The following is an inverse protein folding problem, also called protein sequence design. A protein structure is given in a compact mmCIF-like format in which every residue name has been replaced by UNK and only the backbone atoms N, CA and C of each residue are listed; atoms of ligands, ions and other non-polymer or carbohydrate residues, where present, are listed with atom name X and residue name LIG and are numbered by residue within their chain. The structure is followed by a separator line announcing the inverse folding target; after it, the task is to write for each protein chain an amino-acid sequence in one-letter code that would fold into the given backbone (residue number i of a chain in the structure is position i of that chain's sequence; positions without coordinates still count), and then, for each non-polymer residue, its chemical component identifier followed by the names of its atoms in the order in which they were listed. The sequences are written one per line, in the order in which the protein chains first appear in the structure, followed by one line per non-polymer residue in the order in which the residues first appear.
data_IF_164730820202
#
_entry.id   IF_164730820202
#
_cell.length_a   1.000
_cell.length_b   1.000
_cell.length_c   1.000
_cell.angle_alpha   90.00
_cell.angle_beta   90.00
_cell.angle_gamma   90.00
#
_symmetry.space_group_name_H-M   'P 1'
#
loop_
_entity.id
_entity.type
_entity.pdbx_description
1 polymer ?
#
# COMPACT_ATOMS: atom_id res chain seq x y z
N UNK A 1 22.48 36.99 -38.31
CA UNK A 1 23.67 36.29 -38.31
C UNK A 1 23.80 36.78 -36.94
N UNK A 2 22.98 35.56 -35.72
CA UNK A 2 23.84 35.39 -34.42
C UNK A 2 22.79 33.89 -34.22
N UNK A 3 23.97 32.89 -34.08
CA UNK A 3 24.85 32.27 -32.89
C UNK A 3 23.81 30.93 -32.06
N UNK A 4 24.02 30.23 -32.70
CA UNK A 4 23.75 28.86 -32.03
C UNK A 4 24.32 28.53 -30.51
N UNK A 5 23.78 28.15 -29.58
CA UNK A 5 24.25 27.85 -28.45
C UNK A 5 23.04 26.47 -28.19
N UNK A 6 23.01 25.34 -28.54
CA UNK A 6 22.71 24.15 -28.00
C UNK A 6 24.16 23.47 -26.82
N UNK A 7 23.24 23.62 -25.73
CA UNK A 7 23.78 22.24 -24.14
C UNK A 7 23.58 22.80 -23.11
N UNK A 8 21.77 21.86 -22.84
CA UNK A 8 21.37 22.22 -21.79
C UNK A 8 21.85 20.69 -21.06
N UNK A 9 23.15 20.32 -20.32
CA UNK A 9 23.49 19.22 -19.99
C UNK A 9 22.40 18.61 -19.67
N UNK A 10 21.85 17.62 -19.95
CA UNK A 10 20.72 16.42 -19.20
C UNK A 10 22.33 15.58 -18.39
N UNK A 11 22.03 16.08 -17.31
CA UNK A 11 22.98 14.96 -16.35
C UNK A 11 21.82 14.05 -15.77
N UNK A 12 22.09 12.73 -16.88
CA UNK A 12 21.42 11.31 -16.99
C UNK A 12 22.50 10.99 -15.35
N UNK A 13 21.58 10.51 -14.45
CA UNK A 13 21.81 10.21 -13.19
C UNK A 13 22.06 8.76 -13.20
N UNK A 14 22.65 8.02 -13.57
CA UNK A 14 22.86 6.52 -13.67
C UNK A 14 22.16 5.69 -12.44
N UNK A 15 21.29 5.53 -11.99
CA UNK A 15 20.74 4.32 -11.00
C UNK A 15 21.98 3.27 -10.61
N UNK A 16 22.81 2.65 -10.90
CA UNK A 16 23.94 2.30 -11.04
C UNK A 16 25.01 2.61 -10.00
N UNK A 17 25.60 4.14 -10.70
CA UNK A 17 26.59 4.73 -9.99
C UNK A 17 25.90 5.47 -8.38
N UNK A 18 24.21 5.82 -8.35
CA UNK A 18 23.78 6.01 -6.79
C UNK A 18 24.46 4.22 -6.16
N UNK A 19 23.88 3.49 -6.73
CA UNK A 19 23.87 2.04 -6.18
C UNK A 19 25.46 1.59 -5.75
N UNK A 20 26.47 1.92 -6.29
CA UNK A 20 27.69 2.33 -5.67
C UNK A 20 28.19 3.09 -5.17
N UNK A 21 27.60 4.09 -5.27
CA UNK A 21 28.16 5.22 -3.95
C UNK A 21 27.47 4.98 -2.22
N UNK A 22 26.35 4.15 -2.55
CA UNK A 22 25.99 3.76 -1.08
C UNK A 22 26.60 2.67 -0.50
N UNK A 23 26.78 1.69 -1.55
CA UNK A 23 27.48 0.24 -1.06
C UNK A 23 29.25 0.55 -0.55
N UNK A 24 29.56 2.02 -1.26
CA UNK A 24 30.79 2.12 -0.75
C UNK A 24 31.12 3.28 0.62
N UNK A 25 29.68 3.32 0.66
CA UNK A 25 30.33 3.89 2.42
C UNK A 25 30.13 2.99 3.01
N UNK A 26 31.03 2.89 4.42
CA UNK A 26 31.17 2.03 5.38
C UNK A 26 29.96 1.87 5.93
N UNK A 27 29.64 1.59 6.79
CA UNK A 27 28.82 1.29 7.21
C UNK A 27 28.87 1.92 8.80
N UNK A 28 28.50 2.87 9.13
CA UNK A 28 28.65 3.60 10.32
C UNK A 28 28.38 2.87 11.33
N UNK A 29 28.93 2.73 12.09
CA UNK A 29 29.18 1.92 13.33
C UNK A 29 27.67 2.12 14.08
N UNK A 30 26.70 1.30 14.13
CA UNK A 30 25.21 1.73 14.63
C UNK A 30 25.62 1.59 16.03
N UNK A 31 25.70 3.47 16.45
CA UNK A 31 26.30 3.55 17.82
C UNK A 31 24.85 2.93 18.92
N UNK A 32 24.07 2.27 18.82
CA UNK A 32 23.03 2.13 19.54
C UNK A 32 22.21 0.62 19.21
N UNK A 33 22.87 0.20 18.53
CA UNK A 33 22.02 -1.18 18.60
C UNK A 33 22.46 -2.35 19.98
N UNK A 34 21.18 -2.50 20.54
CA UNK A 34 21.16 -3.03 21.73
C UNK A 34 21.50 -4.57 21.63
N UNK A 35 22.42 -5.49 21.83
CA UNK A 35 22.56 -6.80 21.77
C UNK A 35 21.23 -7.49 22.21
N UNK A 36 20.24 -8.41 21.36
CA UNK A 36 19.40 -9.03 21.87
C UNK A 36 20.03 -10.06 22.93
N UNK A 37 19.37 -10.04 23.82
CA UNK A 37 19.67 -10.52 25.01
C UNK A 37 19.08 -11.96 25.04
N UNK A 38 19.85 -13.50 25.32
CA UNK A 38 19.86 -14.27 25.40
C UNK A 38 18.20 -14.97 25.77
N UNK A 39 17.63 -14.24 26.75
CA UNK A 39 16.31 -14.60 27.90
C UNK A 39 15.39 -13.83 26.55
N UNK A 40 15.62 -12.91 25.82
CA UNK A 40 14.55 -12.43 24.56
C UNK A 40 14.46 -13.79 23.49
N UNK A 41 15.18 -14.37 23.27
CA UNK A 41 14.94 -15.92 22.31
C UNK A 41 14.73 -16.73 23.17
N UNK A 42 14.93 -16.94 24.34
CA UNK A 42 14.00 -17.86 25.33
C UNK A 42 12.57 -17.73 25.88
N UNK A 43 12.38 -16.27 25.49
CA UNK A 43 10.94 -16.23 25.92
C UNK A 43 10.20 -16.49 24.62
N UNK A 44 10.54 -16.25 23.36
CA UNK A 44 10.20 -16.64 22.04
C UNK A 44 9.58 -17.94 21.95
N UNK A 45 10.94 -18.92 22.39
CA UNK A 45 10.79 -20.42 22.42
C UNK A 45 9.45 -20.59 23.24
N UNK A 46 8.99 -20.16 24.59
CA UNK A 46 7.88 -20.35 25.29
C UNK A 46 6.77 -20.20 24.64
N UNK A 47 6.59 -19.23 24.36
CA UNK A 47 5.50 -18.40 23.12
C UNK A 47 5.19 -19.83 22.29
N UNK A 48 6.13 -20.11 21.63
CA UNK A 48 5.84 -20.73 20.59
C UNK A 48 5.72 -22.27 21.16
N UNK A 49 6.00 -23.27 22.18
CA UNK A 49 5.87 -23.87 22.58
C UNK A 49 4.16 -24.00 23.21
N UNK A 50 3.69 -22.59 23.92
CA UNK A 50 1.90 -22.81 23.99
C UNK A 50 1.49 -22.64 23.14
N UNK A 51 1.54 -22.25 21.95
CA UNK A 51 0.95 -22.13 20.79
C UNK A 51 0.83 -23.59 19.99
N UNK A 52 2.20 -24.51 20.69
CA UNK A 52 1.81 -25.99 20.03
C UNK A 52 0.21 -26.80 20.22
N UNK A 53 0.36 -26.95 21.85
CA UNK A 53 -0.75 -27.64 22.56
C UNK A 53 -2.11 -27.26 22.21
N UNK A 54 -2.90 -26.19 21.49
CA UNK A 54 -3.75 -25.52 21.12
C UNK A 54 -4.25 -25.70 19.83
N UNK A 55 -3.76 -27.20 19.02
CA UNK A 55 -4.29 -27.81 17.81
C UNK A 55 -4.85 -28.80 17.81
N UNK A 56 -6.39 -28.43 18.66
CA UNK A 56 -7.13 -29.63 17.98
C UNK A 56 -7.57 -29.75 16.70
N UNK A 57 -7.35 -30.15 15.83
CA UNK A 57 -7.54 -30.45 14.26
C UNK A 57 -8.71 -30.55 14.58
N UNK A 58 -10.22 -29.73 14.44
CA UNK A 58 -10.76 -30.09 13.77
C UNK A 58 -11.16 -29.57 12.10
N UNK A 59 -10.94 -30.78 11.78
CA UNK A 59 -11.12 -30.85 9.90
C UNK A 59 -12.07 -30.66 9.64
N UNK A 60 -12.72 -29.16 9.35
CA UNK A 60 -13.46 -28.84 8.44
C UNK A 60 -12.95 -29.57 7.04
N UNK A 61 -13.45 -30.93 6.52
CA UNK A 61 -13.97 -30.74 5.40
C UNK A 61 -14.21 -29.73 4.73
N UNK A 62 -13.50 -29.09 3.91
CA UNK A 62 -13.97 -27.99 3.07
C UNK A 62 -14.40 -28.67 1.25
N UNK A 63 -15.42 -28.76 1.11
CA UNK A 63 -16.32 -29.98 0.26
C UNK A 63 -15.96 -28.13 -0.84
N UNK A 64 -15.08 -28.02 -1.76
CA UNK A 64 -14.96 -26.54 -2.68
C UNK A 64 -16.35 -26.84 -3.69
N UNK A 65 -17.60 -27.30 -3.01
CA UNK A 65 -19.02 -26.80 -3.54
C UNK A 65 -19.61 -25.35 -3.60
N UNK A 66 -18.25 -24.44 -4.35
CA UNK A 66 -18.87 -23.42 -5.14
C UNK A 66 -17.87 -22.79 -6.01
N UNK A 67 -17.32 -23.23 -7.18
CA UNK A 67 -17.50 -21.99 -8.33
C UNK A 67 -18.38 -20.76 -8.14
N UNK A 68 -18.60 -20.33 -6.66
CA UNK A 68 -19.19 -19.09 -6.59
C UNK A 68 -18.43 -17.80 -7.40
N UNK A 69 -18.44 -17.52 -8.65
CA UNK A 69 -18.41 -16.39 -9.08
C UNK A 69 -17.84 -15.09 -8.18
N UNK A 70 -17.03 -14.92 -7.79
CA UNK A 70 -17.08 -14.02 -6.88
C UNK A 70 -17.33 -12.89 -7.34
N UNK A 71 -18.56 -12.17 -7.07
CA UNK A 71 -19.04 -10.98 -7.44
C UNK A 71 -17.74 -10.07 -8.17
N UNK A 72 -17.70 -9.78 -9.56
CA UNK A 72 -16.20 -9.19 -9.67
C UNK A 72 -16.82 -7.84 -9.31
N UNK A 73 -15.89 -7.51 -8.17
CA UNK A 73 -16.51 -6.08 -7.63
C UNK A 73 -15.89 -5.04 -8.79
N UNK A 74 -17.07 -4.14 -9.21
CA UNK A 74 -17.13 -3.21 -10.55
C UNK A 74 -16.31 -2.51 -10.24
N UNK A 75 -15.32 -1.80 -11.57
CA UNK A 75 -14.14 -1.21 -11.21
C UNK A 75 -14.42 0.07 -12.02
N UNK A 76 -16.20 0.24 -12.43
CA UNK A 76 -16.60 1.30 -12.37
C UNK A 76 -16.05 2.67 -11.94
N UNK A 77 -15.47 3.94 -12.68
CA UNK A 77 -15.70 5.14 -12.00
C UNK A 77 -16.66 5.04 -11.27
N UNK A 78 -17.62 5.51 -12.02
CA UNK A 78 -18.90 5.92 -10.73
C UNK A 78 -19.31 5.53 -9.94
N UNK A 79 -19.28 3.85 -9.62
CA UNK A 79 -20.01 3.09 -9.08
C UNK A 79 -18.91 3.40 -7.81
N UNK A 80 -17.47 3.15 -7.84
CA UNK A 80 -16.73 3.88 -6.89
C UNK A 80 -16.82 4.88 -6.24
N UNK A 81 -17.37 6.37 -7.06
CA UNK A 81 -17.39 7.45 -6.84
C UNK A 81 -18.45 7.02 -5.90
N UNK A 82 -20.10 6.63 -6.03
CA UNK A 82 -21.13 6.31 -5.75
C UNK A 82 -20.76 5.84 -4.07
N UNK A 83 -19.67 4.82 -3.68
CA UNK A 83 -18.87 3.84 -3.04
C UNK A 83 -18.70 5.20 -1.91
N UNK A 84 -17.56 5.97 -2.63
CA UNK A 84 -16.62 6.42 -1.62
C UNK A 84 -18.12 8.04 -1.14
N UNK A 85 -18.33 8.26 -1.99
CA UNK A 85 -19.38 9.69 -1.27
C UNK A 85 -18.81 10.92 -1.32
N UNK A 86 -17.89 11.24 -2.40
CA UNK A 86 -17.25 12.40 -2.64
C UNK A 86 -18.59 13.34 -2.57
N UNK A 87 -17.86 14.39 -2.11
CA UNK A 87 -18.80 15.70 -1.84
C UNK A 87 -17.75 17.02 -1.91
N UNK A 88 -18.14 17.61 -3.20
CA UNK A 88 -17.03 19.17 -3.22
C UNK A 88 -16.83 20.00 -1.81
N UNK A 89 -17.93 19.95 -1.19
CA UNK A 89 -17.38 20.82 0.23
C UNK A 89 -16.65 19.80 1.58
N UNK A 90 -16.18 18.44 0.95
CA UNK A 90 -15.56 17.71 2.05
C UNK A 90 -13.77 18.65 2.56
N UNK A 91 -13.53 18.54 3.61
CA UNK A 91 -12.46 18.75 3.99
C UNK A 91 -10.82 17.81 3.53
N UNK A 92 -9.97 18.51 3.62
CA UNK A 92 -8.68 17.22 3.31
C UNK A 92 -8.91 15.72 4.48
N UNK A 93 -8.98 16.88 5.63
CA UNK A 93 -9.48 15.76 6.74
C UNK A 93 -10.51 14.53 5.86
N UNK A 94 -11.12 14.42 5.96
CA UNK A 94 -12.97 14.12 5.70
C UNK A 94 -12.19 13.02 4.54
N UNK A 95 -11.80 13.71 3.39
CA UNK A 95 -11.25 13.21 2.21
C UNK A 95 -10.05 11.89 2.88
N UNK A 96 -9.18 11.99 3.26
CA UNK A 96 -8.17 11.39 4.37
C UNK A 96 -9.50 10.19 5.05
N UNK A 97 -10.44 10.28 5.80
CA UNK A 97 -10.68 9.44 6.42
C UNK A 97 -11.77 8.54 5.34
N UNK A 98 -11.82 9.21 4.18
CA UNK A 98 -12.78 8.22 3.33
C UNK A 98 -11.94 7.21 2.50
N UNK A 99 -10.51 7.58 2.08
CA UNK A 99 -9.72 6.80 1.88
C UNK A 99 -9.44 5.46 2.72
N UNK A 100 -9.40 5.81 4.14
CA UNK A 100 -9.01 4.78 4.90
C UNK A 100 -9.83 3.95 5.15
N UNK A 101 -11.12 4.01 4.80
CA UNK A 101 -12.39 3.56 4.94
C UNK A 101 -12.65 2.77 3.58
N UNK A 102 -12.64 3.05 2.56
CA UNK A 102 -12.84 2.30 1.26
C UNK A 102 -11.41 1.36 1.28
N UNK A 103 -9.92 1.58 1.76
CA UNK A 103 -8.70 0.88 1.92
C UNK A 103 -9.10 -0.16 2.77
N UNK A 104 -9.97 -0.28 3.80
CA UNK A 104 -10.29 -1.27 4.53
C UNK A 104 -11.26 -2.33 4.43
N UNK A 105 -12.02 -1.66 2.94
CA UNK A 105 -12.63 -2.91 2.91
C UNK A 105 -12.03 -3.57 1.57
N UNK A 106 -10.95 -2.99 0.93
CA UNK A 106 -10.75 -2.83 -0.64
C UNK A 106 -9.45 -3.32 -0.96
N UNK A 107 -8.73 -3.54 0.09
CA UNK A 107 -7.07 -3.69 -0.01
C UNK A 107 -6.99 -4.56 -0.76
N UNK A 108 -6.14 -5.43 -1.69
CA UNK A 108 -5.51 -5.76 -2.29
C UNK A 108 -5.54 -7.34 -1.38
N UNK A 109 -4.65 -7.03 -0.25
CA UNK A 109 -3.93 -7.35 0.68
C UNK A 109 -4.68 -8.31 1.57
N UNK A 110 -6.06 -7.64 1.51
CA UNK A 110 -6.89 -8.39 2.34
C UNK A 110 -7.91 -8.91 1.78
N UNK A 111 -8.18 -9.28 0.64
CA UNK A 111 -8.69 -10.15 -0.40
C UNK A 111 -8.26 -11.29 -0.81
N UNK A 112 -9.00 -12.47 -1.43
CA UNK A 112 -8.37 -13.57 -1.95
C UNK A 112 -7.17 -13.59 -3.41
N UNK A 113 -6.82 -14.04 -3.75
CA UNK A 113 -5.52 -14.03 -4.74
C UNK A 113 -6.27 -13.78 -5.82
N UNK A 114 -7.75 -14.59 -6.44
CA UNK A 114 -8.40 -14.24 -7.57
C UNK A 114 -8.68 -12.31 -7.36
N UNK A 115 -8.93 -12.26 -6.75
CA UNK A 115 -9.63 -10.71 -6.34
C UNK A 115 -8.68 -9.15 -6.34
N UNK A 116 -7.36 -9.70 -5.99
CA UNK A 116 -5.94 -8.42 -5.94
C UNK A 116 -5.91 -7.68 -6.59
N UNK A 117 -6.36 -8.18 -8.14
CA UNK A 117 -6.12 -7.39 -9.71
C UNK A 117 -7.48 -6.29 -9.33
N UNK A 118 -8.65 -6.74 -9.31
CA UNK A 118 -10.06 -6.56 -9.34
C UNK A 118 -9.36 -5.05 -8.02
N UNK A 119 -9.13 -5.64 -6.73
CA UNK A 119 -9.03 -5.01 -5.87
C UNK A 119 -7.87 -3.85 -5.91
N UNK A 120 -6.91 -3.99 -6.66
CA UNK A 120 -5.99 -2.98 -6.96
C UNK A 120 -6.32 -1.72 -8.01
N UNK A 121 -7.28 -2.71 -9.12
CA UNK A 121 -7.84 -1.13 -9.66
C UNK A 121 -8.61 -0.79 -8.93
N UNK A 122 -9.55 -0.66 -8.43
CA UNK A 122 -10.40 -0.21 -7.72
C UNK A 122 -10.21 0.78 -6.65
N UNK A 123 -9.04 0.24 -6.03
CA UNK A 123 -8.27 1.30 -5.42
C UNK A 123 -7.11 2.56 -5.86
N UNK A 124 -6.90 2.18 -6.81
CA UNK A 124 -6.52 3.07 -7.74
C UNK A 124 -7.06 4.06 -8.35
N UNK A 125 -8.47 3.64 -8.93
CA UNK A 125 -9.53 4.56 -9.54
C UNK A 125 -9.87 5.33 -8.15
N UNK A 126 -9.53 4.80 -6.72
CA UNK A 126 -10.62 5.79 -5.72
C UNK A 126 -9.74 6.51 -5.51
N UNK A 127 -7.81 6.36 -5.58
CA UNK A 127 -7.18 7.44 -5.11
C UNK A 127 -7.16 8.74 -6.01
N UNK A 128 -7.30 7.94 -7.33
CA UNK A 128 -7.34 9.14 -8.13
C UNK A 128 -8.20 10.46 -8.27
N UNK A 129 -9.83 8.98 -7.69
CA UNK A 129 -10.95 10.38 -7.72
C UNK A 129 -11.14 11.49 -6.68
N UNK A 130 -10.26 10.81 -5.15
CA UNK A 130 -9.95 11.49 -3.90
C UNK A 130 -8.61 12.78 -4.55
N UNK A 131 -7.89 12.42 -4.98
CA UNK A 131 -6.66 13.42 -5.29
C UNK A 131 -7.37 14.33 -6.21
N UNK A 132 -8.57 14.17 -7.33
CA UNK A 132 -9.04 14.90 -7.97
C UNK A 132 -9.93 15.93 -7.24
N UNK A 133 -10.70 14.94 -5.99
CA UNK A 133 -11.32 16.02 -4.86
C UNK A 133 -10.18 17.28 -3.98
N UNK A 134 -9.05 16.69 -3.88
CA UNK A 134 -8.42 17.39 -2.67
C UNK A 134 -7.75 18.46 -4.39
N UNK A 135 -7.39 18.38 -5.11
CA UNK A 135 -7.21 19.37 -5.72
C UNK A 135 -8.77 20.41 -6.31
N UNK A 136 -9.82 19.94 -6.42
CA UNK A 136 -10.69 21.16 -6.57
C UNK A 136 -11.16 21.71 -5.14
N UNK A 137 -11.04 21.50 -3.74
CA UNK A 137 -10.97 21.89 -2.75
C UNK A 137 -9.97 22.65 -2.21
N UNK A 138 -8.76 22.28 -3.04
CA UNK A 138 -8.05 23.62 -2.40
C UNK A 138 -8.04 24.47 -3.59
N UNK A 139 -8.37 24.22 -4.78
CA UNK A 139 -8.61 25.71 -6.03
C UNK A 139 -9.89 26.63 -5.63
N UNK A 140 -10.44 26.20 -4.41
CA UNK A 140 -12.15 26.83 -4.10
C UNK A 140 -11.35 27.73 -2.83
N UNK A 141 -10.13 27.63 -2.31
CA UNK A 141 -9.68 28.62 -1.33
C UNK A 141 -8.74 29.88 -2.33
N UNK A 142 -8.38 29.94 -3.40
CA UNK A 142 -7.86 31.31 -3.70
C UNK A 142 -8.89 32.24 -4.23
#
# INVERSE_FOLDING_TARGET
MYARRQTAQDRHVDFASVLDEITRQPAAAPENLRPLSFDFLDGLAHLASAHAADRRSDFIVFEPENERELPLLSTDPDEIARELQLSPDMSPIELARVRRRFAARNHPDRVAEPLRDCASERMKIANMLIDRALADASSLEI
#
